data_IF_698710653188
#
_entry.id   IF_698710653188
#
_cell.length_a   1.000
_cell.length_b   1.000
_cell.length_c   1.000
_cell.angle_alpha   90.00
_cell.angle_beta   90.00
_cell.angle_gamma   90.00
#
_symmetry.space_group_name_H-M   'P 1'
#
loop_
_entity.id
_entity.type
_entity.pdbx_description
1 polymer ?
#
# COMPACT_ATOMS: atom_id res chain seq x y z
N UNK A 1 -30.38 -34.56 -15.77
CA UNK A 1 -29.14 -34.81 -16.73
C UNK A 1 -27.71 -34.74 -16.88
N UNK A 2 -27.00 -33.52 -16.22
CA UNK A 2 -25.09 -33.09 -16.20
C UNK A 2 -24.65 -33.64 -15.28
N UNK A 3 -25.40 -34.53 -14.01
CA UNK A 3 -24.55 -35.40 -13.27
C UNK A 3 -24.19 -36.69 -13.68
N UNK A 4 -25.20 -37.18 -15.00
CA UNK A 4 -24.77 -38.48 -15.67
C UNK A 4 -23.40 -37.95 -16.27
N UNK A 5 -23.49 -37.16 -17.04
CA UNK A 5 -22.63 -36.05 -18.24
C UNK A 5 -21.21 -36.43 -16.85
N UNK A 6 -21.37 -35.74 -16.37
CA UNK A 6 -19.96 -35.25 -15.62
C UNK A 6 -19.62 -36.84 -14.88
N UNK A 7 -20.41 -37.68 -14.12
CA UNK A 7 -19.56 -39.15 -14.34
C UNK A 7 -19.08 -39.84 -15.56
N UNK A 8 -19.91 -39.85 -16.13
CA UNK A 8 -19.11 -40.30 -17.64
C UNK A 8 -17.61 -40.29 -17.89
N UNK A 9 -18.35 -38.69 -17.71
CA UNK A 9 -16.51 -37.95 -17.78
C UNK A 9 -15.46 -38.24 -16.75
N UNK A 10 -15.67 -38.55 -15.54
CA UNK A 10 -14.53 -38.38 -14.41
C UNK A 10 -13.87 -39.98 -14.81
N UNK A 11 -14.96 -40.83 -15.50
CA UNK A 11 -14.83 -42.58 -15.13
C UNK A 11 -13.84 -42.71 -16.30
N UNK A 12 -14.24 -41.89 -17.74
CA UNK A 12 -13.14 -41.86 -18.96
C UNK A 12 -11.68 -41.18 -19.36
N UNK A 13 -11.63 -39.63 -18.02
CA UNK A 13 -10.20 -39.13 -17.66
C UNK A 13 -9.54 -40.40 -17.02
N UNK A 14 -10.30 -41.17 -15.69
CA UNK A 14 -9.69 -41.85 -14.81
C UNK A 14 -8.87 -43.08 -15.64
N UNK A 15 -9.89 -43.57 -17.04
CA UNK A 15 -9.43 -44.48 -17.47
C UNK A 15 -7.92 -44.15 -18.24
N UNK A 16 -7.54 -43.25 -18.91
CA UNK A 16 -6.61 -42.20 -19.49
C UNK A 16 -5.21 -42.38 -18.86
N UNK A 17 -5.97 -41.71 -17.97
CA UNK A 17 -4.80 -41.50 -16.68
C UNK A 17 -4.11 -42.88 -15.95
N UNK A 18 -4.70 -44.12 -16.10
CA UNK A 18 -4.18 -45.12 -16.13
C UNK A 18 -2.90 -45.79 -16.89
N UNK A 19 -3.43 -45.68 -17.75
CA UNK A 19 -2.14 -45.45 -19.22
C UNK A 19 -0.98 -44.87 -19.82
N UNK A 20 -1.29 -43.33 -18.89
CA UNK A 20 -0.39 -42.27 -18.89
C UNK A 20 1.28 -42.52 -18.30
N UNK A 21 2.28 -42.49 -19.33
CA UNK A 21 3.42 -42.82 -18.64
C UNK A 21 3.93 -41.92 -17.19
N UNK A 22 4.65 -42.52 -16.61
CA UNK A 22 5.19 -41.37 -15.51
C UNK A 22 5.75 -40.46 -15.73
N UNK A 23 6.29 -40.20 -17.17
CA UNK A 23 6.80 -39.02 -17.28
C UNK A 23 5.92 -37.81 -17.57
N UNK A 24 4.62 -38.45 -18.49
CA UNK A 24 3.53 -37.95 -18.73
C UNK A 24 2.64 -37.25 -17.64
N UNK A 25 2.82 -38.29 -16.59
CA UNK A 25 2.23 -37.28 -15.10
C UNK A 25 2.79 -36.28 -14.59
N UNK A 26 4.30 -36.51 -14.68
CA UNK A 26 5.10 -35.57 -13.65
C UNK A 26 5.02 -34.63 -14.50
N UNK A 27 5.23 -34.03 -16.33
CA UNK A 27 4.78 -33.04 -16.96
C UNK A 27 3.35 -32.82 -16.61
N UNK A 28 2.29 -33.00 -16.29
CA UNK A 28 0.98 -32.78 -16.11
C UNK A 28 1.27 -32.16 -14.93
N UNK A 29 1.78 -32.58 -13.63
CA UNK A 29 1.60 -32.03 -12.36
C UNK A 29 2.59 -30.49 -12.25
N UNK A 30 3.45 -30.71 -13.47
CA UNK A 30 4.54 -29.20 -13.32
C UNK A 30 3.99 -28.22 -14.09
N UNK A 31 3.44 -28.44 -14.97
CA UNK A 31 2.35 -28.13 -15.76
C UNK A 31 1.13 -27.25 -14.99
N UNK A 32 0.25 -27.86 -14.29
CA UNK A 32 -0.57 -27.42 -13.14
C UNK A 32 -0.04 -26.70 -11.89
N UNK A 33 1.28 -26.72 -11.93
CA UNK A 33 1.87 -25.80 -10.82
C UNK A 33 2.45 -24.86 -11.26
N UNK A 34 2.99 -24.63 -12.62
CA UNK A 34 3.35 -23.64 -12.97
C UNK A 34 1.74 -22.40 -13.41
N UNK A 35 0.64 -23.37 -13.78
CA UNK A 35 -0.02 -22.68 -13.82
C UNK A 35 -0.57 -22.05 -12.38
N UNK A 36 -0.38 -22.31 -11.30
CA UNK A 36 -0.92 -22.19 -9.97
C UNK A 36 0.05 -21.17 -9.70
N UNK A 37 0.76 -20.96 -9.87
CA UNK A 37 1.96 -20.30 -9.58
C UNK A 37 2.16 -18.70 -9.95
N UNK A 38 1.71 -18.78 -11.63
CA UNK A 38 1.74 -17.61 -12.30
C UNK A 38 -0.19 -17.14 -12.28
N UNK A 39 -1.42 -17.95 -11.44
CA UNK A 39 -2.78 -16.87 -11.04
C UNK A 39 -2.07 -16.78 -9.77
N UNK A 40 -1.47 -17.29 -8.41
CA UNK A 40 -1.02 -16.87 -7.38
C UNK A 40 -0.64 -15.22 -7.31
N UNK A 41 0.44 -15.35 -8.25
CA UNK A 41 1.46 -14.11 -8.36
C UNK A 41 0.81 -12.91 -9.15
N UNK A 42 0.13 -13.15 -10.15
CA UNK A 42 -0.64 -12.94 -10.98
C UNK A 42 -2.01 -11.73 -9.96
N UNK A 43 -2.51 -12.63 -8.64
CA UNK A 43 -3.50 -12.15 -8.06
C UNK A 43 -3.04 -10.90 -7.10
N UNK A 44 -1.81 -11.56 -6.46
CA UNK A 44 -1.32 -10.78 -5.71
C UNK A 44 -0.78 -9.55 -6.19
N UNK A 45 0.18 -9.41 -7.52
CA UNK A 45 -0.26 -8.19 -7.84
C UNK A 45 -1.12 -7.30 -8.51
N UNK A 46 -2.08 -7.98 -8.60
CA UNK A 46 -3.65 -7.35 -8.76
C UNK A 46 -3.83 -6.45 -7.87
N UNK A 47 -4.16 -7.24 -6.43
CA UNK A 47 -4.29 -6.85 -5.21
C UNK A 47 -3.22 -5.29 -4.42
N UNK A 48 -2.19 -5.82 -5.28
CA UNK A 48 -1.08 -4.68 -4.66
C UNK A 48 -1.64 -3.49 -5.34
N UNK A 49 -1.61 -3.59 -6.80
CA UNK A 49 -1.80 -2.38 -7.69
C UNK A 49 -3.46 -2.03 -7.55
N UNK A 50 -4.16 -2.81 -7.38
CA UNK A 50 -5.53 -2.36 -6.31
C UNK A 50 -5.56 -1.02 -4.82
N UNK A 51 -4.56 -1.51 -4.00
CA UNK A 51 -4.06 -0.70 -2.77
C UNK A 51 -3.26 0.13 -3.04
N UNK A 52 -2.10 0.19 -3.86
CA UNK A 52 -1.66 1.30 -4.21
C UNK A 52 -2.07 2.55 -4.64
N UNK A 53 -3.33 2.67 -5.43
CA UNK A 53 -4.47 3.37 -6.04
C UNK A 53 -5.65 4.19 -4.84
N UNK A 54 -5.31 3.47 -4.10
CA UNK A 54 -6.03 3.90 -3.12
C UNK A 54 -5.03 4.11 -1.95
N UNK A 55 -3.75 3.78 -1.55
CA UNK A 55 -3.16 4.31 -0.64
C UNK A 55 -2.32 5.93 -1.49
N UNK A 56 -2.49 5.99 -2.64
CA UNK A 56 -2.51 7.50 -3.61
C UNK A 56 -3.66 8.04 -3.19
N UNK A 57 -4.87 7.77 -3.43
CA UNK A 57 -6.26 8.96 -3.01
C UNK A 57 -6.16 9.03 -1.60
N UNK A 58 -5.36 8.43 -0.64
CA UNK A 58 -5.59 8.80 0.87
C UNK A 58 -4.51 9.89 1.41
N UNK A 59 -3.37 9.48 0.54
CA UNK A 59 -2.25 10.48 0.52
C UNK A 59 -2.18 11.67 0.00
N UNK A 60 -3.15 12.06 -0.63
CA UNK A 60 -3.78 13.35 -1.04
C UNK A 60 -4.47 13.68 -0.40
N UNK A 61 -5.88 12.81 -0.27
CA UNK A 61 -6.64 13.31 1.02
C UNK A 61 -6.04 13.88 2.39
N UNK A 62 -4.83 12.90 2.94
CA UNK A 62 -4.19 13.36 4.26
C UNK A 62 -3.64 14.83 3.76
N UNK A 63 -2.87 14.83 2.63
CA UNK A 63 -2.10 16.04 2.43
C UNK A 63 -3.40 18.16 2.26
N UNK A 64 -4.62 17.53 1.69
CA UNK A 64 -5.32 18.51 1.98
C UNK A 64 -5.92 18.50 3.50
N UNK A 65 -6.31 17.60 3.81
CA UNK A 65 -6.87 17.64 5.60
C UNK A 65 -5.46 18.42 5.88
N UNK A 66 -4.45 18.05 5.88
CA UNK A 66 -3.10 18.65 7.07
C UNK A 66 -2.65 19.95 6.30
N UNK A 67 -2.98 20.19 4.88
CA UNK A 67 -3.27 21.93 4.62
C UNK A 67 -4.25 22.67 5.14
N UNK A 68 -5.21 22.18 5.50
CA UNK A 68 -6.29 22.61 6.13
C UNK A 68 -6.28 23.21 7.64
N UNK A 69 -6.14 21.95 8.17
CA UNK A 69 -5.24 22.37 9.82
C UNK A 69 -4.75 22.75 10.16
N UNK A 70 -3.15 23.26 8.77
CA UNK A 70 -2.16 24.11 9.25
C UNK A 70 -2.58 25.41 9.07
N UNK A 71 -3.38 25.59 8.11
CA UNK A 71 -4.02 27.07 8.12
C UNK A 71 -4.69 27.60 9.29
N UNK A 72 -5.58 26.40 10.00
CA UNK A 72 -6.28 26.72 11.60
C UNK A 72 -5.22 26.73 12.64
N UNK A 73 -4.01 25.68 12.83
CA UNK A 73 -3.35 26.24 13.89
C UNK A 73 -2.54 27.68 13.25
N UNK A 74 -1.56 27.98 12.09
CA UNK A 74 -1.67 29.62 11.94
C UNK A 74 -2.56 30.41 12.29
N UNK A 75 -3.97 30.37 11.77
CA UNK A 75 -4.98 31.33 12.68
C UNK A 75 -5.09 31.80 13.94
N UNK A 76 -4.99 30.83 14.44
CA UNK A 76 -5.13 30.20 15.83
C UNK A 76 -3.52 30.46 16.79
N UNK A 77 -2.91 30.55 16.33
CA UNK A 77 -1.26 30.83 16.52
C UNK A 77 -1.01 29.50 17.27
N UNK A 78 -1.82 28.29 16.85
CA UNK A 78 -1.59 27.18 17.74
C UNK A 78 -0.05 26.31 16.93
N UNK A 79 0.73 25.78 17.90
CA UNK A 79 1.96 24.79 16.66
C UNK A 79 1.21 23.47 15.94
N UNK A 80 1.56 23.44 14.51
CA UNK A 80 1.25 22.46 13.64
C UNK A 80 2.53 21.46 13.60
N UNK A 81 3.72 21.81 13.59
CA UNK A 81 4.56 20.65 13.29
C UNK A 81 5.61 20.64 14.74
N UNK A 82 5.75 19.36 15.70
CA UNK A 82 6.23 19.45 16.77
C UNK A 82 7.60 18.02 16.40
N UNK A 83 9.12 18.74 15.96
CA UNK A 83 9.87 17.41 15.57
C UNK A 83 10.23 16.62 16.49
N UNK A 84 9.88 16.87 17.95
CA UNK A 84 10.41 15.72 19.13
C UNK A 84 9.31 14.75 19.43
N UNK A 85 7.93 14.71 18.52
CA UNK A 85 6.85 13.90 18.42
C UNK A 85 7.39 12.79 17.16
N UNK A 86 7.20 11.56 17.70
CA UNK A 86 7.11 10.21 16.66
C UNK A 86 6.47 10.60 15.53
N UNK A 87 5.31 11.23 15.46
CA UNK A 87 4.56 11.61 14.29
C UNK A 87 5.23 12.93 13.54
N UNK A 88 6.05 13.66 14.19
CA UNK A 88 6.52 15.05 13.58
C UNK A 88 5.61 15.99 13.93
N UNK A 89 3.98 15.76 14.31
CA UNK A 89 3.10 16.74 14.49
C UNK A 89 2.97 17.52 16.00
N UNK A 90 1.97 18.61 16.55
CA UNK A 90 2.24 19.19 17.69
C UNK A 90 0.99 17.91 18.01
N UNK A 91 1.02 18.35 19.55
CA UNK A 91 -0.21 17.32 20.19
C UNK A 91 -1.58 17.14 19.51
N UNK A 92 -2.19 16.37 18.89
CA UNK A 92 -3.74 16.77 18.75
C UNK A 92 -3.61 16.75 17.19
N UNK A 93 -2.83 16.93 16.45
CA UNK A 93 -2.61 18.07 14.95
C UNK A 93 -3.02 16.69 14.32
N UNK A 94 -2.31 15.79 14.51
CA UNK A 94 -2.44 14.14 13.37
C UNK A 94 -3.53 13.82 13.40
N UNK A 95 -4.35 13.40 15.03
CA UNK A 95 -5.86 13.08 14.89
C UNK A 95 -6.83 14.08 13.88
N UNK A 96 -6.80 15.22 14.02
CA UNK A 96 -7.32 15.96 13.45
C UNK A 96 -7.24 15.62 11.82
N UNK A 97 -6.42 15.21 10.98
CA UNK A 97 -5.71 15.82 9.88
C UNK A 97 -6.74 14.16 9.72
N UNK A 98 -6.19 13.08 10.29
CA UNK A 98 -7.14 11.60 10.27
C UNK A 98 -8.30 11.69 10.34
N UNK A 99 -8.95 12.51 11.10
CA UNK A 99 -10.59 12.42 11.03
C UNK A 99 -11.04 13.44 9.84
N UNK A 100 -10.44 14.72 9.84
CA UNK A 100 -10.53 15.43 8.81
C UNK A 100 -10.97 15.16 7.05
N UNK A 101 -9.38 14.12 7.12
CA UNK A 101 -9.31 13.41 5.99
C UNK A 101 -10.12 12.18 5.61
N UNK A 102 -10.99 11.57 6.87
CA UNK A 102 -11.34 10.16 6.66
C UNK A 102 -10.60 9.19 6.19
N UNK A 103 -9.59 9.47 7.05
CA UNK A 103 -8.33 8.50 6.40
C UNK A 103 -8.33 7.10 7.99
N UNK A 104 -8.40 6.16 7.15
CA UNK A 104 -8.10 4.53 7.80
C UNK A 104 -6.81 3.98 8.12
N UNK A 105 -5.83 4.95 8.02
CA UNK A 105 -4.92 5.04 8.23
C UNK A 105 -3.46 5.84 9.17
N UNK A 106 -2.46 6.03 9.38
CA UNK A 106 -1.72 6.83 10.09
C UNK A 106 -1.07 7.67 9.46
N UNK A 107 -0.73 9.19 10.05
CA UNK A 107 -0.40 10.35 9.12
C UNK A 107 0.94 10.64 9.98
N UNK A 108 2.30 11.15 9.42
CA UNK A 108 3.69 10.99 9.77
C UNK A 108 4.05 12.72 8.74
N UNK A 109 4.25 13.51 9.94
CA UNK A 109 4.88 14.90 9.32
C UNK A 109 6.57 14.52 8.86
N UNK A 110 7.07 14.27 7.75
CA UNK A 110 8.40 14.04 7.04
C UNK A 110 9.32 15.28 7.48
N UNK A 111 8.07 16.20 6.56
CA UNK A 111 9.66 17.67 6.56
C UNK A 111 8.31 18.40 6.07
N UNK A 112 8.60 19.67 7.30
CA UNK A 112 8.08 21.22 7.25
C UNK A 112 8.59 22.74 6.90
N UNK A 113 8.34 23.32 6.19
CA UNK A 113 8.80 24.25 5.78
C UNK A 113 9.57 25.61 6.77
N UNK A 114 10.21 25.73 6.53
CA UNK A 114 10.80 26.78 8.01
C UNK A 114 10.02 28.11 8.91
N UNK A 115 8.97 28.30 7.66
CA UNK A 115 7.51 28.74 8.79
C UNK A 115 6.39 27.70 9.93
N UNK A 116 7.52 26.31 9.47
CA UNK A 116 6.43 25.55 10.56
C UNK A 116 5.17 24.92 10.13
N UNK A 117 4.36 25.59 9.25
CA UNK A 117 3.19 25.24 8.55
C UNK A 117 3.10 24.50 7.06
N UNK A 118 4.11 24.71 6.62
CA UNK A 118 4.09 24.37 4.88
C UNK A 118 4.67 23.20 5.04
N UNK A 119 3.48 21.75 4.84
CA UNK A 119 4.41 20.63 4.62
C UNK A 119 4.81 20.40 3.59
N UNK A 120 5.89 19.73 3.58
CA UNK A 120 6.88 19.69 2.42
C UNK A 120 7.26 18.15 2.31
N UNK A 121 6.91 16.97 3.47
CA UNK A 121 7.16 15.69 3.45
C UNK A 121 5.93 15.11 4.20
N UNK A 122 4.91 14.22 3.71
CA UNK A 122 4.20 13.47 4.65
C UNK A 122 4.42 12.08 4.17
N UNK A 123 4.06 11.18 5.48
CA UNK A 123 3.80 10.33 5.40
C UNK A 123 2.17 9.41 5.84
N UNK A 124 1.95 8.64 4.62
CA UNK A 124 0.42 8.10 5.28
C UNK A 124 0.78 6.25 4.81
N UNK A 125 0.73 6.05 6.40
CA UNK A 125 0.57 4.42 6.38
C UNK A 125 -0.96 3.39 6.84
N UNK A 126 -0.83 2.58 5.63
CA UNK A 126 -1.74 1.76 5.76
C UNK A 126 -1.47 0.13 5.54
N UNK A 127 -1.46 -0.40 6.89
CA UNK A 127 -1.85 -2.13 6.55
C UNK A 127 0.10 -1.96 6.21
N UNK A 128 0.29 -2.60 4.97
CA UNK A 128 1.72 -3.23 4.75
C UNK A 128 1.96 -2.28 3.31
N UNK A 129 1.15 -1.00 3.00
CA UNK A 129 1.47 0.02 2.14
C UNK A 129 2.01 1.03 2.61
N UNK A 130 3.01 2.05 2.24
CA UNK A 130 3.08 2.89 2.34
C UNK A 130 2.88 4.59 1.15
N UNK A 131 2.74 5.58 1.44
CA UNK A 131 2.37 6.32 0.74
C UNK A 131 3.06 7.81 0.84
N UNK A 132 3.75 8.32 -0.24
CA UNK A 132 4.56 9.90 0.43
C UNK A 132 4.08 11.02 -0.32
N UNK A 133 4.03 11.86 0.25
CA UNK A 133 4.33 13.41 -0.95
C UNK A 133 5.04 13.95 -0.50
N UNK A 134 5.44 14.54 -1.47
CA UNK A 134 6.95 15.22 -1.41
C UNK A 134 6.97 16.40 -2.40
N UNK A 135 6.99 17.65 -1.69
CA UNK A 135 6.32 18.65 -2.46
C UNK A 135 7.15 18.66 -4.02
N UNK A 136 8.74 18.37 -3.83
CA UNK A 136 9.89 18.22 -5.24
C UNK A 136 9.16 17.52 -5.72
N UNK A 137 8.78 15.88 -5.85
CA UNK A 137 8.86 14.94 -6.45
C UNK A 137 7.47 14.49 -6.40
N UNK A 138 6.35 14.90 -6.28
CA UNK A 138 5.01 14.69 -5.79
C UNK A 138 4.49 13.21 -5.35
N UNK A 139 3.84 12.40 -5.79
CA UNK A 139 3.24 11.28 -5.11
C UNK A 139 4.09 10.33 -5.08
N UNK A 140 4.33 9.30 -4.13
CA UNK A 140 4.64 7.65 -4.57
C UNK A 140 4.47 7.09 -3.44
N UNK A 141 4.43 5.81 -4.00
CA UNK A 141 3.77 5.09 -2.90
C UNK A 141 4.49 3.19 -3.37
N UNK A 142 4.78 2.72 -1.94
CA UNK A 142 5.57 1.83 -1.41
C UNK A 142 5.14 0.83 -1.13
N UNK A 143 6.00 -0.19 -0.83
CA UNK A 143 5.77 -1.41 0.10
C UNK A 143 6.21 -1.39 1.51
N UNK A 144 5.86 -1.55 2.33
CA UNK A 144 6.39 -1.31 4.09
C UNK A 144 7.43 -2.05 3.99
N UNK A 145 7.86 -2.98 3.06
CA UNK A 145 9.62 -3.63 3.24
C UNK A 145 10.63 -2.69 2.56
N UNK A 146 10.05 -1.68 1.38
CA UNK A 146 10.89 -0.44 1.08
C UNK A 146 10.79 0.65 2.27
N UNK A 147 10.10 0.47 3.41
CA UNK A 147 9.94 1.83 3.76
C UNK A 147 11.19 2.37 4.87
N UNK A 148 12.44 1.39 5.48
CA UNK A 148 13.35 1.87 5.96
C UNK A 148 14.13 2.25 5.20
N UNK A 149 14.15 1.69 3.64
CA UNK A 149 15.17 2.02 2.95
C UNK A 149 14.76 3.61 2.54
N UNK A 150 13.82 4.23 2.33
CA UNK A 150 13.01 5.58 2.09
C UNK A 150 13.73 6.46 3.16
N UNK A 151 13.15 6.02 4.53
CA UNK A 151 13.60 6.87 5.37
C UNK A 151 14.46 6.98 5.70
N UNK A 152 16.00 5.84 5.23
CA UNK A 152 17.44 6.80 5.30
C UNK A 152 17.57 7.04 4.38
N UNK A 153 17.38 6.75 3.33
CA UNK A 153 17.82 7.73 2.10
C UNK A 153 17.16 9.48 2.45
N UNK A 154 16.10 9.33 2.84
CA UNK A 154 15.04 11.02 2.57
C UNK A 154 16.13 11.38 3.96
N UNK A 155 16.71 10.86 4.99
CA UNK A 155 17.84 11.59 6.07
C UNK A 155 19.13 11.74 5.86
N UNK A 156 19.55 11.33 4.67
CA UNK A 156 20.64 11.50 4.21
C UNK A 156 20.80 13.02 3.24
N UNK A 157 19.47 12.92 2.62
CA UNK A 157 19.03 14.46 1.40
C UNK A 157 18.97 15.39 2.66
N UNK A 158 18.60 14.86 3.57
CA UNK A 158 18.30 16.59 4.28
C UNK A 158 19.57 17.00 5.64
N UNK A 159 20.41 16.34 5.68
CA UNK A 159 21.93 16.69 5.93
C UNK A 159 22.80 17.20 5.50
#
# INVERSE_FOLDING_TARGET
MLAARLGAWLRNTGEKWARTSFAEKLALLLALLAVIYTVVTGAAELRYQARAREALAQVKAARLAAGAVSAQCYSTGRAFADQTTADGFADGVAEEIEELGALPGSVSLLQVADNGYTVQRLLYQENSIFAVYDAAEGYRVFRAEDRLHYLTEASHAAA
#
